data_IF_241915830420
#
_entry.id   IF_241915830420
#
_cell.length_a   1.000
_cell.length_b   1.000
_cell.length_c   1.000
_cell.angle_alpha   90.00
_cell.angle_beta   90.00
_cell.angle_gamma   90.00
#
_symmetry.space_group_name_H-M   'P 1'
#
loop_
_entity.id
_entity.type
_entity.pdbx_description
1 polymer ?
#
# COMPACT_ATOMS: atom_id res chain seq x y z
N UNK A 1 -12.64 -2.96 8.65
CA UNK A 1 -12.30 -3.66 6.90
C UNK A 1 -10.25 -3.39 7.25
N UNK A 2 -9.50 -4.32 6.83
CA UNK A 2 -8.23 -3.90 6.75
C UNK A 2 -8.02 -3.83 5.33
N UNK A 3 -7.03 -2.74 4.75
CA UNK A 3 -6.34 -2.54 3.36
C UNK A 3 -5.04 -2.80 3.73
N UNK A 4 -4.16 -3.99 2.78
CA UNK A 4 -3.06 -3.63 2.52
C UNK A 4 -2.48 -2.72 1.74
N UNK A 5 -1.32 -2.15 2.59
CA UNK A 5 -0.54 -0.61 1.57
C UNK A 5 1.09 -1.15 1.97
N UNK A 6 1.60 -0.45 1.12
CA UNK A 6 3.31 -0.89 1.74
C UNK A 6 3.41 0.73 2.36
N UNK A 7 4.40 0.96 3.11
CA UNK A 7 4.72 1.85 4.58
C UNK A 7 5.62 3.23 3.58
N UNK A 8 5.72 3.46 2.36
CA UNK A 8 6.37 4.36 1.88
C UNK A 8 4.92 5.52 2.25
N UNK A 9 5.42 6.58 2.44
CA UNK A 9 4.85 8.28 2.49
C UNK A 9 3.39 8.23 1.39
N UNK A 10 4.20 7.78 0.60
CA UNK A 10 3.31 7.91 -0.79
C UNK A 10 2.14 6.78 -0.85
N UNK A 11 2.89 5.34 -0.40
CA UNK A 11 1.45 4.73 -0.30
C UNK A 11 0.50 4.77 0.99
N UNK A 12 1.08 5.12 1.58
CA UNK A 12 0.11 5.10 2.66
C UNK A 12 -0.47 6.98 2.56
N UNK A 13 -0.60 7.94 1.67
CA UNK A 13 -1.35 8.76 0.75
C UNK A 13 -2.23 8.08 0.25
N UNK A 14 -1.81 7.40 -0.57
CA UNK A 14 -2.88 6.67 -1.53
C UNK A 14 -3.94 5.57 -0.58
N UNK A 15 -3.68 4.82 0.35
CA UNK A 15 -4.39 4.15 0.90
C UNK A 15 -5.34 4.66 2.05
N UNK A 16 -4.82 6.57 2.76
CA UNK A 16 -5.88 7.08 3.41
C UNK A 16 -7.07 7.80 2.30
N UNK A 17 -6.26 8.29 0.76
CA UNK A 17 -6.78 8.44 -0.13
C UNK A 17 -8.09 7.69 -0.56
N UNK A 18 -8.06 6.22 -0.42
CA UNK A 18 -9.46 4.79 -0.99
C UNK A 18 -10.08 5.37 0.11
N UNK A 19 -9.80 5.35 1.47
CA UNK A 19 -10.39 5.06 2.68
C UNK A 19 -11.21 5.97 2.73
N UNK A 20 -10.72 7.40 2.62
CA UNK A 20 -11.96 7.97 2.53
C UNK A 20 -13.38 8.43 1.85
N UNK A 21 -12.44 7.47 -0.07
CA UNK A 21 -13.65 7.23 -0.80
C UNK A 21 -14.70 6.28 -0.33
N UNK A 22 -14.17 5.22 0.06
CA UNK A 22 -15.01 4.41 0.67
C UNK A 22 -15.76 4.60 2.05
N UNK A 23 -14.95 5.34 3.06
CA UNK A 23 -16.28 5.73 4.15
C UNK A 23 -17.21 6.73 3.05
N UNK A 24 -17.20 7.45 2.02
CA UNK A 24 -17.66 8.66 1.65
C UNK A 24 -18.91 7.67 0.94
N UNK A 25 -18.42 6.77 0.33
CA UNK A 25 -19.77 5.68 -0.65
C UNK A 25 -20.92 5.03 0.80
N UNK A 26 -20.85 5.29 1.71
CA UNK A 26 -21.77 4.76 2.64
C UNK A 26 -21.09 3.48 3.45
N UNK A 27 -19.90 3.16 3.39
CA UNK A 27 -19.04 2.69 4.88
C UNK A 27 -19.78 2.44 6.24
N UNK A 28 -19.95 1.92 6.87
CA UNK A 28 -20.03 2.53 8.33
C UNK A 28 -18.89 2.49 8.80
N UNK A 29 -17.87 1.95 8.71
CA UNK A 29 -16.43 2.53 8.97
C UNK A 29 -15.64 2.66 7.99
N UNK A 30 -14.64 3.13 8.16
CA UNK A 30 -13.33 4.03 7.44
C UNK A 30 -12.72 2.48 7.35
N UNK A 31 -12.16 2.14 6.35
CA UNK A 31 -10.60 0.97 6.08
C UNK A 31 -9.87 1.63 6.90
N UNK A 32 -8.99 0.58 8.05
CA UNK A 32 -7.64 0.74 8.33
C UNK A 32 -6.52 0.02 7.75
N UNK A 33 -5.31 1.06 7.07
CA UNK A 33 -4.66 0.80 6.38
C UNK A 33 -3.53 0.24 7.14
N UNK A 34 -3.21 -1.33 6.78
CA UNK A 34 -2.40 -2.05 7.09
C UNK A 34 -0.76 -1.85 6.86
N UNK A 35 0.04 -2.07 7.02
CA UNK A 35 1.55 -1.91 6.31
C UNK A 35 1.81 -3.43 5.72
N UNK A 36 2.51 -3.67 4.09
CA UNK A 36 2.76 -4.85 4.03
C UNK A 36 4.13 -4.37 3.88
N UNK A 37 5.26 -5.28 4.27
CA UNK A 37 6.63 -5.23 3.58
C UNK A 37 6.53 -5.89 2.78
N UNK A 38 7.26 -5.33 0.88
CA UNK A 38 7.59 -5.92 0.04
C UNK A 38 9.15 -5.89 -0.14
N UNK A 39 9.23 -7.34 -0.83
CA UNK A 39 10.85 -7.26 -1.63
C UNK A 39 11.26 -6.37 -1.56
N UNK A 40 10.58 -5.65 -2.59
CA UNK A 40 11.25 -4.70 -3.22
C UNK A 40 11.62 -2.84 -2.04
N UNK A 41 10.74 -3.15 -1.05
CA UNK A 41 10.95 -1.94 0.55
C UNK A 41 12.38 -2.47 0.50
N UNK A 42 13.01 -3.78 0.71
CA UNK A 42 13.97 -4.38 0.95
C UNK A 42 15.46 -4.14 0.05
N UNK A 43 15.00 -4.48 -1.21
CA UNK A 43 16.03 -4.27 -1.82
C UNK A 43 16.70 -3.15 -2.44
N UNK A 44 17.99 -2.87 -2.32
CA UNK A 44 18.49 -1.90 -2.66
C UNK A 44 19.47 -1.68 -4.02
N UNK A 45 19.28 -2.89 -5.02
CA UNK A 45 19.60 -3.14 -6.43
C UNK A 45 19.06 -2.57 -7.31
N UNK A 46 19.58 -2.19 -8.24
CA UNK A 46 18.61 -1.53 -9.05
C UNK A 46 17.85 -2.09 -9.78
N UNK A 47 16.70 -1.19 -10.34
CA UNK A 47 15.49 -1.87 -10.26
C UNK A 47 15.69 -2.80 -11.35
N UNK A 48 16.24 -2.73 -12.36
CA UNK A 48 16.60 -3.81 -13.59
C UNK A 48 17.13 -5.33 -13.62
N UNK A 49 17.74 -5.15 -12.41
CA UNK A 49 18.35 -6.18 -11.82
C UNK A 49 18.01 -6.78 -10.71
N UNK A 50 16.26 -6.40 -10.52
CA UNK A 50 15.31 -7.58 -9.71
C UNK A 50 14.93 -8.01 -10.71
N UNK A 51 14.88 -9.36 -11.26
CA UNK A 51 14.43 -10.50 -11.84
C UNK A 51 13.26 -11.14 -11.17
N UNK A 52 12.53 -10.14 -11.05
CA UNK A 52 11.30 -10.94 -10.05
C UNK A 52 10.26 -10.18 -10.30
N UNK A 53 9.11 -10.88 -10.29
CA UNK A 53 7.53 -10.19 -10.79
C UNK A 53 7.19 -10.20 -9.33
N UNK A 54 6.54 -9.18 -9.84
CA UNK A 54 5.16 -8.77 -8.15
C UNK A 54 6.04 -8.33 -7.06
N UNK A 55 7.15 -7.52 -7.19
CA UNK A 55 8.48 -6.73 -5.90
C UNK A 55 7.72 -5.70 -5.18
N UNK A 56 6.61 -5.36 -5.12
CA UNK A 56 6.03 -4.57 -5.26
C UNK A 56 4.12 -4.80 -4.53
#
# INVERSE_FOLDING_TARGET
MRMGTRGSRLAMAQARWVAARIAAGGRTSEPEPVVIRTRGDADSRPLFAIDQKGIF
#
